data_IF_058382838060
#
_entry.id   IF_058382838060
#
_cell.length_a   1.000
_cell.length_b   1.000
_cell.length_c   1.000
_cell.angle_alpha   90.00
_cell.angle_beta   90.00
_cell.angle_gamma   90.00
#
_symmetry.space_group_name_H-M   'P 1'
#
loop_
_entity.id
_entity.type
_entity.pdbx_description
1 polymer ?
#
# COMPACT_ATOMS: atom_id res chain seq x y z
N UNK A 1 -22.77 -15.09 -5.99
CA UNK A 1 -21.95 -13.86 -5.66
C UNK A 1 -20.54 -14.19 -4.65
N UNK A 2 -19.95 -13.20 -5.23
CA UNK A 2 -18.54 -13.33 -4.22
C UNK A 2 -18.74 -11.81 -3.28
N UNK A 3 -18.46 -12.77 -1.98
CA UNK A 3 -18.14 -11.65 -0.68
C UNK A 3 -16.85 -11.29 0.04
N UNK A 4 -16.41 -10.18 0.17
CA UNK A 4 -15.08 -9.93 1.02
C UNK A 4 -16.06 -10.00 2.63
N UNK A 5 -15.25 -10.85 3.42
CA UNK A 5 -15.29 -10.46 4.64
C UNK A 5 -14.27 -10.29 5.08
N UNK A 6 -13.81 -8.60 5.81
CA UNK A 6 -13.27 -7.93 6.74
C UNK A 6 -13.36 -7.59 7.83
N UNK A 7 -12.96 -7.56 9.05
CA UNK A 7 -12.83 -6.88 10.09
C UNK A 7 -12.66 -5.43 9.80
N UNK A 8 -13.95 -4.16 10.34
CA UNK A 8 -13.84 -3.23 9.88
C UNK A 8 -12.67 -2.14 10.30
N UNK A 9 -12.18 -2.50 11.39
CA UNK A 9 -10.60 -2.31 11.84
C UNK A 9 -9.37 -2.30 10.58
N UNK A 10 -9.63 -2.62 9.74
CA UNK A 10 -8.65 -3.66 8.41
C UNK A 10 -8.81 -2.95 7.36
N UNK A 11 -10.03 -2.31 7.23
CA UNK A 11 -10.39 -1.31 5.77
C UNK A 11 -9.66 -0.70 5.02
N UNK A 12 -8.16 -0.56 5.93
CA UNK A 12 -6.88 0.46 5.21
C UNK A 12 -6.10 -0.81 4.67
N UNK A 13 -6.00 -2.11 4.82
CA UNK A 13 -5.68 -3.15 4.45
C UNK A 13 -5.59 -3.41 2.71
N UNK A 14 -4.29 -3.12 2.15
CA UNK A 14 -4.02 -3.23 0.60
C UNK A 14 -4.48 -4.48 0.00
N UNK A 15 -4.84 -5.61 0.70
CA UNK A 15 -5.79 -7.17 0.10
C UNK A 15 -7.06 -6.85 0.21
N UNK A 16 -7.81 -6.27 0.86
CA UNK A 16 -9.09 -5.80 0.70
C UNK A 16 -9.15 -5.37 -0.60
N UNK A 17 -8.94 -3.97 -0.66
CA UNK A 17 -8.77 -3.21 -2.00
C UNK A 17 -8.37 -4.06 -3.18
N UNK A 18 -7.30 -4.74 -3.18
CA UNK A 18 -6.46 -5.67 -4.05
C UNK A 18 -7.87 -6.85 -4.53
N UNK A 19 -8.24 -7.38 -3.72
CA UNK A 19 -9.19 -8.50 -4.24
C UNK A 19 -10.99 -7.63 -4.51
N UNK A 20 -11.61 -6.52 -4.21
CA UNK A 20 -12.22 -5.71 -4.66
C UNK A 20 -12.30 -5.80 -6.11
N UNK A 21 -10.80 -4.45 -6.10
CA UNK A 21 -10.65 -4.63 -7.89
C UNK A 21 -10.03 -5.47 -8.85
N UNK A 22 -9.41 -6.37 -8.05
CA UNK A 22 -9.68 -7.79 -8.87
C UNK A 22 -10.66 -8.49 -9.43
N UNK A 23 -12.11 -8.59 -8.38
CA UNK A 23 -13.18 -8.76 -8.60
C UNK A 23 -13.98 -8.07 -9.85
N UNK A 24 -14.03 -6.75 -9.66
CA UNK A 24 -14.32 -5.38 -11.13
C UNK A 24 -13.95 -5.91 -11.89
N UNK A 25 -12.45 -6.25 -12.21
CA UNK A 25 -11.86 -6.74 -13.22
C UNK A 25 -12.18 -7.58 -14.05
N UNK A 26 -12.20 -8.53 -13.60
CA UNK A 26 -12.91 -9.86 -13.71
C UNK A 26 -14.11 -9.95 -13.81
N UNK A 27 -14.90 -8.32 -13.69
CA UNK A 27 -16.32 -8.79 -14.03
C UNK A 27 -17.37 -9.58 -13.20
N UNK A 28 -16.96 -9.41 -12.32
CA UNK A 28 -17.72 -10.82 -11.14
C UNK A 28 -18.96 -10.16 -9.81
N UNK A 29 -20.03 -10.24 -9.96
CA UNK A 29 -20.78 -9.63 -8.52
C UNK A 29 -20.15 -9.69 -7.49
N UNK A 30 -19.60 -8.45 -6.78
CA UNK A 30 -19.10 -8.65 -5.35
C UNK A 30 -19.11 -7.56 -4.49
N UNK A 31 -19.83 -8.31 -3.39
CA UNK A 31 -19.67 -7.50 -2.15
C UNK A 31 -18.73 -7.35 -1.20
N UNK A 32 -18.63 -6.20 -0.40
CA UNK A 32 -17.70 -5.97 0.77
C UNK A 32 -18.80 -6.10 2.09
N UNK A 33 -18.37 -6.85 3.26
CA UNK A 33 -19.04 -7.44 4.49
C UNK A 33 -18.23 -6.86 5.40
N UNK A 34 -18.11 -6.22 5.87
CA UNK A 34 -17.62 -5.83 6.82
C UNK A 34 -17.97 -6.22 8.67
N UNK A 35 -17.03 -6.80 9.39
CA UNK A 35 -17.56 -7.48 11.00
C UNK A 35 -16.98 -6.10 11.53
N UNK A 36 -18.11 -6.10 12.28
CA UNK A 36 -17.80 -4.83 13.31
C UNK A 36 -17.12 -5.17 15.00
N UNK A 37 -17.02 -6.28 15.07
CA UNK A 37 -15.61 -6.72 16.07
C UNK A 37 -14.40 -6.89 15.58
N UNK A 38 -13.76 -5.80 16.46
CA UNK A 38 -11.57 -5.84 16.10
C UNK A 38 -11.59 -7.07 16.52
N UNK A 39 -10.69 -7.67 15.36
CA UNK A 39 -9.70 -8.73 15.75
C UNK A 39 -8.82 -8.23 16.54
N UNK A 40 -8.20 -8.86 18.11
CA UNK A 40 -7.36 -8.24 18.68
C UNK A 40 -5.87 -8.26 17.80
N UNK A 41 -5.94 -7.05 17.51
CA UNK A 41 -4.46 -6.38 17.10
C UNK A 41 -3.59 -7.29 17.60
N UNK A 42 -2.43 -7.79 16.73
CA UNK A 42 -1.57 -8.68 17.13
C UNK A 42 -0.33 -8.41 18.16
N UNK A 43 0.75 -8.69 18.40
CA UNK A 43 1.18 -8.92 19.65
C UNK A 43 2.58 -7.75 19.51
N UNK A 44 1.88 -6.66 18.54
CA UNK A 44 2.96 -5.85 18.25
C UNK A 44 2.39 -4.77 18.54
N UNK A 45 2.95 -3.81 18.92
CA UNK A 45 2.19 -2.03 18.38
C UNK A 45 1.58 -1.89 17.67
N UNK A 46 2.81 -1.68 16.24
CA UNK A 46 1.98 -1.43 15.18
C UNK A 46 2.22 -2.95 13.81
N UNK A 47 0.60 -3.51 13.84
CA UNK A 47 0.54 -4.66 13.13
C UNK A 47 1.27 -4.28 11.93
N UNK A 48 1.58 -5.90 11.71
CA UNK A 48 2.03 -6.33 10.46
C UNK A 48 1.46 -6.53 9.44
N UNK A 49 1.45 -6.10 8.43
CA UNK A 49 0.52 -6.15 6.92
C UNK A 49 0.53 -7.80 6.63
N UNK A 50 1.48 -8.61 6.63
CA UNK A 50 1.46 -10.10 6.08
C UNK A 50 0.65 -10.93 7.39
N UNK A 51 0.08 -10.17 8.39
CA UNK A 51 -0.13 -10.93 9.35
C UNK A 51 -1.92 -10.69 8.85
N UNK A 52 -2.17 -9.61 9.03
CA UNK A 52 -3.33 -8.95 8.92
C UNK A 52 -3.49 -9.45 7.72
N UNK A 53 -3.16 -9.96 6.62
CA UNK A 53 -3.85 -9.98 5.41
C UNK A 53 -4.74 -11.79 5.58
N UNK A 54 -4.07 -12.10 6.37
CA UNK A 54 -5.11 -13.45 6.29
C UNK A 54 -5.93 -13.70 7.64
N UNK A 55 -6.65 -12.04 7.86
CA UNK A 55 -8.18 -11.73 8.41
C UNK A 55 -8.83 -11.48 7.36
N UNK A 56 -8.28 -11.47 6.27
CA UNK A 56 -9.33 -10.61 4.47
C UNK A 56 -9.98 -12.04 4.66
N UNK A 57 -11.10 -12.27 4.21
CA UNK A 57 -11.41 -13.70 3.44
C UNK A 57 -12.77 -13.38 2.39
N UNK A 58 -12.72 -14.31 1.47
CA UNK A 58 -12.97 -14.37 -0.15
C UNK A 58 -13.80 -15.32 -0.03
N UNK A 59 -15.06 -15.17 0.64
CA UNK A 59 -16.16 -16.12 -0.29
C UNK A 59 -16.67 -16.69 -1.20
N UNK A 60 -16.40 -17.85 -2.52
CA UNK A 60 -16.48 -17.89 -3.53
C UNK A 60 -18.24 -18.33 -3.35
N UNK A 61 -19.28 -17.74 -4.29
CA UNK A 61 -20.06 -18.28 -4.41
C UNK A 61 -20.25 -20.12 -4.39
N UNK A 62 -21.36 -20.31 -3.86
CA UNK A 62 -21.81 -21.67 -3.61
C UNK A 62 -21.77 -22.32 -4.80
N UNK A 63 -20.69 -23.60 -5.13
CA UNK A 63 -21.08 -24.36 -6.40
C UNK A 63 -21.95 -25.11 -6.09
N UNK A 64 -23.09 -25.05 -7.15
CA UNK A 64 -24.30 -26.45 -7.12
C UNK A 64 -23.40 -27.34 -7.52
N UNK A 65 -23.30 -28.07 -6.83
CA UNK A 65 -22.85 -29.35 -7.30
C UNK A 65 -24.22 -30.23 -7.74
N UNK A 66 -24.64 -30.30 -8.53
CA UNK A 66 -25.88 -30.93 -8.88
C UNK A 66 -24.32 -32.41 -8.64
N UNK A 67 -23.96 -32.90 -7.90
CA UNK A 67 -23.72 -34.74 -8.13
C UNK A 67 -24.17 -35.18 -7.01
N UNK A 68 -24.94 -36.04 -7.20
CA UNK A 68 -25.29 -37.45 -6.98
C UNK A 68 -25.39 -37.62 -4.99
N UNK A 69 -25.83 -36.30 -4.49
CA UNK A 69 -25.38 -36.29 -3.10
C UNK A 69 -27.15 -37.13 -2.20
N UNK A 70 -26.85 -38.10 -1.88
CA UNK A 70 -28.02 -38.82 -1.50
C UNK A 70 -28.66 -38.01 -0.56
N UNK A 71 -29.84 -37.69 -0.43
CA UNK A 71 -30.62 -37.32 0.03
C UNK A 71 -30.17 -36.88 1.42
N UNK A 72 -29.92 -35.16 2.15
CA UNK A 72 -29.29 -35.45 3.51
C UNK A 72 -27.96 -35.02 3.51
N UNK A 73 -27.50 -34.52 2.58
CA UNK A 73 -25.73 -34.32 3.02
C UNK A 73 -25.19 -32.81 1.87
N UNK A 74 -26.12 -32.33 1.41
CA UNK A 74 -25.12 -30.86 0.75
C UNK A 74 -25.41 -29.70 1.64
N UNK A 75 -24.49 -30.08 2.36
CA UNK A 75 -23.75 -28.73 3.23
C UNK A 75 -22.85 -27.73 1.75
N UNK A 76 -23.88 -27.17 0.97
CA UNK A 76 -23.45 -26.31 0.54
C UNK A 76 -21.94 -25.68 0.80
N UNK A 77 -20.51 -26.22 0.87
CA UNK A 77 -19.37 -25.28 1.20
C UNK A 77 -18.94 -24.46 0.51
N UNK A 78 -19.25 -23.00 0.57
CA UNK A 78 -18.87 -21.88 0.13
C UNK A 78 -17.19 -22.53 0.10
N UNK A 79 -16.07 -22.13 -0.61
CA UNK A 79 -14.88 -21.70 -0.11
C UNK A 79 -14.35 -20.85 -0.10
N UNK A 80 -13.42 -20.45 1.34
CA UNK A 80 -12.58 -19.43 1.52
C UNK A 80 -11.56 -19.31 1.16
N UNK A 81 -11.19 -18.01 0.66
CA UNK A 81 -9.93 -17.96 -0.14
C UNK A 81 -9.49 -16.89 0.88
N UNK A 82 -7.90 -16.78 0.81
CA UNK A 82 -7.08 -15.98 1.61
C UNK A 82 -6.21 -15.07 0.75
N UNK A 83 -5.98 -15.40 -0.21
CA UNK A 83 -5.15 -14.94 -1.43
C UNK A 83 -5.97 -14.07 -2.74
N UNK A 84 -5.92 -12.87 -3.21
CA UNK A 84 -6.70 -12.10 -4.37
C UNK A 84 -6.31 -13.20 -5.56
N UNK A 85 -4.72 -13.57 -5.57
CA UNK A 85 -4.68 -14.00 -6.99
C UNK A 85 -4.96 -15.33 -6.95
N UNK A 86 -5.64 -16.30 -5.55
CA UNK A 86 -6.62 -17.72 -6.07
C UNK A 86 -7.80 -17.40 -6.90
N UNK A 87 -8.85 -16.01 -6.98
CA UNK A 87 -9.38 -15.65 -7.23
C UNK A 87 -9.35 -16.17 -9.07
N UNK A 88 -7.98 -15.81 -9.27
CA UNK A 88 -7.80 -15.88 -10.82
C UNK A 88 -8.22 -17.92 -10.81
N UNK A 89 -7.83 -18.50 -10.34
CA UNK A 89 -7.95 -20.29 -10.17
C UNK A 89 -9.35 -20.67 -10.01
N UNK A 90 -10.48 -19.85 -9.28
CA UNK A 90 -11.50 -20.08 -9.33
C UNK A 90 -12.41 -19.30 -10.48
N UNK A 91 -11.96 -18.45 -11.35
CA UNK A 91 -13.21 -17.48 -12.02
C UNK A 91 -12.82 -18.31 -13.57
N UNK A 92 -11.39 -18.49 -13.20
CA UNK A 92 -11.01 -19.70 -14.54
C UNK A 92 -10.78 -21.43 -14.74
N UNK A 93 -11.26 -21.72 -13.57
CA UNK A 93 -11.87 -23.19 -13.56
C UNK A 93 -12.37 -23.59 -15.08
N UNK A 94 -12.17 -24.37 -15.93
CA UNK A 94 -13.31 -24.96 -16.51
C UNK A 94 -14.19 -25.38 -15.75
N UNK A 95 -15.63 -25.10 -16.14
CA UNK A 95 -16.28 -25.80 -15.30
C UNK A 95 -16.80 -27.28 -15.46
N UNK A 96 -15.95 -28.29 -15.01
CA UNK A 96 -15.81 -29.67 -15.78
C UNK A 96 -16.89 -30.02 -16.62
N UNK A 97 -16.25 -31.11 -17.62
CA UNK A 97 -16.77 -31.59 -18.83
C UNK A 97 -18.22 -32.29 -17.87
N UNK A 98 -19.05 -31.44 -18.49
CA UNK A 98 -20.56 -32.07 -17.56
C UNK A 98 -21.50 -30.49 -17.65
N UNK A 99 -22.00 -30.36 -18.97
CA UNK A 99 -23.56 -29.94 -19.35
C UNK A 99 -23.73 -28.42 -18.77
N UNK A 100 -24.25 -27.36 -19.66
CA UNK A 100 -25.09 -26.82 -19.88
C UNK A 100 -25.16 -25.57 -18.47
N UNK A 101 -24.50 -24.27 -18.48
CA UNK A 101 -25.45 -23.45 -18.53
C UNK A 101 -24.47 -21.95 -17.78
N UNK A 102 -23.99 -21.29 -19.29
CA UNK A 102 -22.91 -20.41 -19.44
C UNK A 102 -21.84 -20.24 -19.94
N UNK A 103 -21.96 -19.98 -21.49
CA UNK A 103 -21.13 -19.69 -22.72
C UNK A 103 -19.69 -19.14 -21.71
N UNK A 104 -18.62 -20.42 -21.95
CA UNK A 104 -17.16 -19.52 -21.98
C UNK A 104 -16.86 -18.38 -22.51
N UNK A 105 -17.13 -17.50 -20.94
CA UNK A 105 -17.09 -15.88 -21.50
C UNK A 105 -15.66 -15.71 -22.29
N UNK A 106 -16.01 -14.60 -23.25
CA UNK A 106 -14.64 -14.42 -23.95
C UNK A 106 -13.68 -13.84 -23.53
N UNK A 107 -13.84 -13.44 -22.08
CA UNK A 107 -12.88 -13.34 -21.58
C UNK A 107 -11.59 -14.26 -21.15
N UNK A 108 -12.03 -15.41 -21.07
CA UNK A 108 -11.11 -16.64 -21.15
C UNK A 108 -9.73 -17.02 -22.47
N UNK A 109 -9.76 -16.38 -22.79
CA UNK A 109 -8.67 -15.83 -23.98
C UNK A 109 -7.69 -15.15 -23.85
N UNK A 110 -8.08 -13.44 -23.48
CA UNK A 110 -7.60 -12.90 -22.43
C UNK A 110 -7.12 -12.68 -21.66
N UNK A 111 -7.73 -13.39 -20.43
CA UNK A 111 -7.26 -13.43 -18.78
C UNK A 111 -5.71 -14.43 -18.87
N UNK A 112 -5.58 -15.49 -19.84
CA UNK A 112 -4.43 -15.84 -19.92
C UNK A 112 -3.02 -15.19 -20.33
N UNK A 113 -3.59 -14.59 -21.28
CA UNK A 113 -2.12 -13.77 -21.98
C UNK A 113 -1.54 -12.85 -20.63
N UNK A 114 -3.13 -11.82 -20.10
CA UNK A 114 -2.20 -10.90 -18.77
C UNK A 114 -1.98 -11.73 -17.58
N UNK A 115 -2.23 -13.43 -17.56
CA UNK A 115 -2.20 -13.99 -15.84
C UNK A 115 -0.56 -14.11 -15.26
N UNK A 116 0.41 -13.87 -16.39
CA UNK A 116 2.07 -13.82 -16.31
C UNK A 116 2.20 -12.51 -15.51
N UNK A 117 2.13 -11.33 -16.14
CA UNK A 117 2.07 -9.86 -15.83
C UNK A 117 1.25 -9.53 -14.59
N UNK A 118 0.16 -10.18 -14.18
CA UNK A 118 -0.24 -10.21 -12.98
C UNK A 118 0.14 -10.77 -11.50
N UNK A 119 0.94 -12.18 -12.22
CA UNK A 119 1.53 -12.82 -11.14
C UNK A 119 3.10 -12.04 -10.98
N UNK A 120 3.51 -11.58 -11.88
CA UNK A 120 5.24 -10.65 -11.99
C UNK A 120 4.53 -9.02 -11.00
N UNK A 121 3.63 -8.08 -11.19
CA UNK A 121 2.81 -7.73 -10.56
C UNK A 121 2.80 -8.05 -9.20
N UNK A 122 1.79 -8.75 -8.52
CA UNK A 122 1.63 -9.41 -7.60
C UNK A 122 2.62 -10.01 -6.42
N UNK A 123 3.90 -10.64 -7.55
CA UNK A 123 5.46 -11.09 -6.81
C UNK A 123 5.87 -9.48 -6.18
N UNK A 124 6.07 -8.67 -7.54
CA UNK A 124 6.40 -7.19 -6.94
C UNK A 124 5.75 -6.60 -5.48
N UNK A 125 4.20 -6.75 -5.96
CA UNK A 125 3.85 -6.14 -4.56
C UNK A 125 3.81 -6.62 -3.32
N UNK A 126 4.09 -8.23 -2.83
CA UNK A 126 4.27 -9.16 -1.90
C UNK A 126 5.60 -8.54 -1.58
N UNK A 127 6.92 -8.21 -2.44
CA UNK A 127 8.07 -7.57 -2.17
C UNK A 127 8.26 -6.57 -1.55
N UNK A 128 7.45 -5.29 -2.05
CA UNK A 128 7.08 -4.52 -1.64
C UNK A 128 6.31 -4.20 0.09
N UNK A 129 5.09 -5.28 0.14
CA UNK A 129 4.60 -5.16 1.72
C UNK A 129 6.16 -6.13 2.27
N UNK A 130 6.29 -7.34 2.28
CA UNK A 130 7.29 -7.56 2.76
C UNK A 130 8.48 -6.79 3.52
N UNK A 131 9.11 -5.65 2.86
CA UNK A 131 9.46 -4.84 2.79
C UNK A 131 9.35 -3.99 3.64
N UNK A 132 8.02 -3.36 3.88
CA UNK A 132 7.27 -3.04 4.44
C UNK A 132 7.13 -3.40 6.07
N UNK A 133 6.99 -4.50 6.49
CA UNK A 133 7.13 -5.50 7.43
C UNK A 133 8.53 -5.54 7.90
N UNK A 134 8.96 -5.42 7.50
CA UNK A 134 10.72 -5.63 7.67
C UNK A 134 10.80 -3.82 8.31
N UNK A 135 10.19 -3.18 7.95
CA UNK A 135 10.44 -1.69 8.25
C UNK A 135 9.71 -1.26 9.52
N UNK A 136 8.36 -2.36 9.79
CA UNK A 136 7.59 -1.86 10.60
C UNK A 136 7.78 -2.79 12.13
N UNK A 137 8.74 -4.31 11.26
CA UNK A 137 9.33 -4.67 12.42
C UNK A 137 10.76 -3.48 13.44
N UNK A 138 11.50 -3.16 12.30
CA UNK A 138 12.12 -2.18 12.71
C UNK A 138 11.81 -0.94 13.86
N UNK A 139 10.47 -0.80 13.30
CA UNK A 139 10.01 0.80 14.04
C UNK A 139 9.19 0.16 15.57
N UNK A 140 8.69 -1.21 15.56
CA UNK A 140 8.93 -1.61 16.89
C UNK A 140 9.83 -2.61 17.77
N UNK A 141 10.54 -2.24 16.96
CA UNK A 141 12.06 -2.65 18.11
C UNK A 141 12.80 -1.50 18.56
N UNK A 142 13.03 -0.04 18.24
CA UNK A 142 13.40 1.09 17.96
C UNK A 142 14.69 0.62 17.55
N UNK A 143 15.66 0.15 16.99
CA UNK A 143 16.51 -0.18 16.29
C UNK A 143 17.14 0.88 15.23
N UNK A 144 17.70 2.05 15.39
CA UNK A 144 17.96 3.22 14.35
C UNK A 144 18.43 2.75 13.08
N UNK A 145 19.73 1.78 13.37
CA UNK A 145 20.70 0.98 12.39
C UNK A 145 20.08 0.16 11.35
N UNK A 146 18.69 -0.55 12.06
CA UNK A 146 18.14 -1.91 11.20
C UNK A 146 16.79 -1.04 10.51
N UNK A 147 16.37 0.46 11.20
CA UNK A 147 15.30 1.23 10.61
C UNK A 147 15.97 1.76 9.78
N UNK A 148 17.16 2.46 9.36
CA UNK A 148 18.19 3.21 8.07
C UNK A 148 18.05 1.67 7.56
N UNK A 149 18.35 0.77 7.12
CA UNK A 149 18.79 -0.58 6.25
C UNK A 149 17.68 -0.72 5.65
N UNK A 150 16.17 -1.31 6.51
CA UNK A 150 14.99 -1.13 5.99
C UNK A 150 14.45 -0.80 5.36
N UNK A 151 14.64 1.14 5.35
CA UNK A 151 13.85 1.97 4.64
C UNK A 151 14.53 2.14 3.63
N UNK A 152 16.19 2.50 3.67
CA UNK A 152 16.59 1.74 2.10
C UNK A 152 16.08 0.72 1.46
N UNK A 153 15.99 0.10 2.10
CA UNK A 153 15.96 -1.24 1.11
C UNK A 153 14.34 -1.07 0.55
N UNK A 154 12.98 -0.49 1.27
CA UNK A 154 11.75 0.06 0.65
C UNK A 154 12.13 1.24 0.02
N UNK A 155 12.64 1.73 -0.17
CA UNK A 155 12.92 3.36 -1.26
C UNK A 155 13.77 2.56 -2.54
N UNK A 156 14.56 1.63 -2.50
CA UNK A 156 15.05 0.86 -3.74
C UNK A 156 14.39 0.02 -4.45
N UNK A 157 13.23 -0.60 -3.55
CA UNK A 157 12.13 -1.30 -3.88
C UNK A 157 11.28 -0.49 -4.98
N UNK A 158 11.09 0.54 -4.34
CA UNK A 158 10.16 1.30 -4.79
C UNK A 158 10.58 2.79 -6.30
N UNK A 159 12.04 2.97 -6.06
CA UNK A 159 12.72 3.66 -7.41
C UNK A 159 12.84 2.21 -8.57
N UNK A 160 12.77 1.11 -8.27
CA UNK A 160 12.98 -0.13 -9.07
C UNK A 160 11.44 -0.20 -9.40
N UNK A 161 10.43 0.37 -9.10
CA UNK A 161 9.19 0.19 -8.95
C UNK A 161 8.84 1.44 -10.16
N UNK A 162 9.53 2.85 -9.48
CA UNK A 162 9.18 4.02 -10.60
C UNK A 162 10.24 3.59 -12.22
N UNK A 163 11.44 3.09 -11.98
CA UNK A 163 11.79 2.87 -13.34
C UNK A 163 11.53 2.37 -14.15
N UNK A 164 10.39 0.79 -13.48
CA UNK A 164 9.43 -0.21 -14.26
C UNK A 164 8.91 0.64 -14.79
N UNK A 165 7.67 1.81 -14.64
CA UNK A 165 6.80 2.77 -15.18
C UNK A 165 7.29 3.16 -16.69
N UNK A 166 7.14 2.82 -18.00
CA UNK A 166 6.88 3.98 -18.95
C UNK A 166 7.11 4.98 -18.64
N UNK A 167 7.78 6.32 -19.37
CA UNK A 167 7.12 7.41 -19.20
C UNK A 167 5.73 7.27 -20.26
N UNK A 168 4.77 7.45 -19.90
CA UNK A 168 3.34 7.80 -20.63
C UNK A 168 3.56 9.26 -21.21
N UNK A 169 3.94 10.00 -21.19
CA UNK A 169 4.54 11.20 -21.63
C UNK A 169 4.33 11.32 -23.12
N UNK A 170 4.41 9.74 -23.76
CA UNK A 170 4.72 9.57 -25.21
C UNK A 170 3.25 8.82 -25.28
N UNK A 171 2.48 8.32 -24.62
CA UNK A 171 1.31 7.87 -25.43
C UNK A 171 0.23 8.64 -24.87
N UNK A 172 -0.02 9.56 -24.53
CA UNK A 172 -0.94 10.37 -23.94
C UNK A 172 -2.33 10.84 -24.76
N UNK A 173 -2.08 10.44 -26.04
CA UNK A 173 -2.63 10.61 -27.11
C UNK A 173 -4.10 9.34 -27.66
N UNK A 174 -3.84 8.31 -26.68
CA UNK A 174 -4.86 7.16 -27.72
C UNK A 174 -5.41 6.27 -26.36
N UNK A 175 -5.13 6.76 -25.48
CA UNK A 175 -5.65 5.26 -23.96
C UNK A 175 -6.79 5.70 -22.79
N UNK A 176 -8.07 7.04 -23.58
CA UNK A 176 -9.13 7.13 -22.91
C UNK A 176 -10.58 5.83 -22.82
N UNK A 177 -9.89 4.11 -23.67
CA UNK A 177 -10.77 3.27 -23.88
C UNK A 177 -10.20 1.89 -23.89
N UNK A 178 -9.06 2.05 -23.18
CA UNK A 178 -8.51 0.81 -23.11
C UNK A 178 -8.51 0.62 -21.50
N UNK A 179 -9.11 -0.87 -21.53
CA UNK A 179 -9.58 -1.63 -19.95
C UNK A 179 -8.40 -1.89 -19.68
N UNK A 180 -8.13 -1.29 -17.91
CA UNK A 180 -6.76 -1.50 -17.77
C UNK A 180 -6.30 -2.76 -17.57
N UNK A 181 -5.28 -3.22 -17.29
CA UNK A 181 -4.34 -4.51 -17.60
C UNK A 181 -4.44 -4.98 -15.92
N UNK A 182 -5.28 -6.25 -16.07
CA UNK A 182 -4.77 -6.56 -14.15
C UNK A 182 -3.55 -6.54 -13.74
N UNK A 183 -2.59 -6.68 -13.87
CA UNK A 183 -1.00 -6.58 -13.64
C UNK A 183 -1.37 -4.72 -12.42
N UNK A 184 -2.29 -3.74 -13.26
CA UNK A 184 -2.14 -2.53 -12.20
C UNK A 184 -2.67 -2.67 -10.88
N UNK A 185 -3.49 -3.82 -10.66
CA UNK A 185 -4.23 -3.60 -9.44
C UNK A 185 -3.37 -3.91 -8.10
N UNK A 186 -2.51 -4.90 -8.44
CA UNK A 186 -1.86 -5.31 -6.76
C UNK A 186 -0.82 -4.42 -6.68
N UNK A 187 -0.58 -3.59 -7.80
CA UNK A 187 0.53 -2.29 -7.68
C UNK A 187 -0.05 -0.85 -7.45
N UNK A 188 -1.34 -0.85 -7.61
CA UNK A 188 -2.08 0.26 -7.20
C UNK A 188 -2.43 0.32 -5.92
N UNK A 189 -2.45 -1.03 -5.18
CA UNK A 189 -3.57 -0.69 -3.96
C UNK A 189 -1.72 -0.80 -3.09
N UNK A 190 -0.50 -1.57 -3.57
CA UNK A 190 0.33 -0.83 -2.43
C UNK A 190 0.68 0.17 -2.35
N UNK A 191 0.81 0.64 -4.02
CA UNK A 191 1.12 2.43 -3.41
C UNK A 191 -0.08 3.10 -3.21
N UNK A 192 -1.11 2.73 -3.22
CA UNK A 192 -2.44 3.41 -2.33
C UNK A 192 -1.99 3.71 -0.97
N UNK A 193 -1.42 2.62 -0.17
CA UNK A 193 -1.53 1.81 1.21
C UNK A 193 0.04 2.54 1.41
N UNK A 194 1.02 2.84 0.71
CA UNK A 194 3.02 3.41 0.88
C UNK A 194 1.92 4.98 0.80
N UNK A 195 0.82 5.68 -0.36
CA UNK A 195 0.96 7.19 -0.09
C UNK A 195 0.04 7.94 1.30
N UNK A 196 -1.26 6.97 0.70
CA UNK A 196 -2.47 6.96 2.12
C UNK A 196 -2.11 7.13 3.74
N UNK A 197 -1.56 5.61 3.74
CA UNK A 197 -1.83 4.93 4.96
C UNK A 197 -0.09 4.86 5.36
N UNK A 198 0.86 5.01 4.76
CA UNK A 198 2.22 5.29 5.05
C UNK A 198 2.85 6.49 5.02
N UNK A 199 1.98 7.24 4.45
CA UNK A 199 2.52 8.74 4.35
C UNK A 199 4.09 9.19 3.34
N UNK A 200 3.96 8.23 2.23
CA UNK A 200 5.27 8.18 1.14
C UNK A 200 5.34 9.81 0.58
N UNK A 201 6.83 10.03 0.48
CA UNK A 201 6.77 11.39 -0.35
C UNK A 201 6.57 11.29 -1.60
N UNK A 202 5.74 11.73 -2.31
CA UNK A 202 5.00 11.84 -3.53
C UNK A 202 5.82 12.54 -4.53
N UNK A 203 6.94 13.29 -3.63
CA UNK A 203 7.80 14.02 -4.91
C UNK A 203 9.31 13.38 -5.43
N UNK A 204 9.58 12.17 -4.23
CA UNK A 204 10.72 12.17 -4.98
C UNK A 204 10.42 10.69 -5.93
N UNK A 205 8.84 10.28 -6.15
CA UNK A 205 8.95 9.64 -7.32
C UNK A 205 7.60 9.85 -8.35
N UNK A 206 7.93 11.09 -9.20
CA UNK A 206 6.75 11.57 -10.33
C UNK A 206 5.99 10.94 -10.98
N UNK A 207 6.77 9.40 -11.81
CA UNK A 207 5.86 8.96 -12.53
C UNK A 207 5.18 8.08 -12.00
N UNK A 208 5.41 7.36 -10.76
CA UNK A 208 4.49 6.52 -9.72
C UNK A 208 3.09 7.65 -9.16
N UNK A 209 3.53 8.59 -8.85
CA UNK A 209 2.78 9.58 -8.34
C UNK A 209 1.82 10.15 -9.47
N UNK A 210 2.48 10.01 -11.00
CA UNK A 210 1.30 10.57 -12.61
C UNK A 210 0.61 9.57 -12.44
N UNK A 211 0.75 7.73 -12.33
CA UNK A 211 0.43 6.89 -12.65
C UNK A 211 -0.60 6.81 -11.38
N UNK A 212 -0.41 6.79 -10.00
CA UNK A 212 -1.78 6.82 -8.74
C UNK A 212 -2.80 7.68 -9.48
N UNK A 213 -2.40 8.79 -9.62
CA UNK A 213 -2.96 9.88 -9.71
C UNK A 213 -4.10 9.91 -11.19
N UNK A 214 -3.57 9.30 -11.96
CA UNK A 214 -4.11 8.90 -13.28
C UNK A 214 -5.22 7.41 -12.97
N UNK A 215 -4.91 7.06 -11.96
CA UNK A 215 -5.96 5.63 -11.85
C UNK A 215 -6.83 5.94 -11.22
N UNK A 216 -6.34 7.06 -10.02
CA UNK A 216 -7.04 7.40 -9.35
C UNK A 216 -8.44 8.22 -9.54
N UNK A 217 -8.08 8.84 -10.96
CA UNK A 217 -9.45 10.07 -11.39
C UNK A 217 -10.03 9.67 -12.85
N UNK A 218 -9.05 8.68 -12.95
CA UNK A 218 -10.12 8.31 -14.61
C UNK A 218 -10.18 7.05 -14.86
N UNK A 219 -10.17 6.53 -14.13
CA UNK A 219 -10.35 5.13 -13.84
C UNK A 219 -11.94 4.74 -13.28
N UNK A 220 -12.96 4.94 -14.17
CA UNK A 220 -14.28 4.17 -13.79
C UNK A 220 -14.34 3.34 -12.78
N UNK A 221 -13.60 1.99 -12.94
CA UNK A 221 -12.77 0.83 -11.19
C UNK A 221 -13.02 1.32 -10.56
N UNK A 222 -11.90 2.29 -10.20
CA UNK A 222 -11.54 2.91 -8.80
C UNK A 222 -12.77 3.32 -8.32
N UNK A 223 -12.83 4.20 -8.79
CA UNK A 223 -14.18 5.79 -8.73
C UNK A 223 -15.74 4.52 -8.04
N UNK A 224 -15.82 3.48 -8.69
CA UNK A 224 -17.27 2.66 -8.20
C UNK A 224 -16.48 1.95 -7.47
N UNK A 225 -15.48 1.67 -7.07
CA UNK A 225 -14.51 0.84 -5.59
C UNK A 225 -14.88 1.68 -4.65
N UNK A 226 -14.22 2.66 -4.85
CA UNK A 226 -14.62 3.62 -3.74
C UNK A 226 -16.26 4.07 -3.46
N UNK A 227 -16.82 4.53 -4.01
CA UNK A 227 -18.26 4.42 -3.94
C UNK A 227 -19.06 3.17 -3.19
N UNK A 228 -18.46 2.19 -3.78
CA UNK A 228 -18.83 0.99 -3.08
C UNK A 228 -18.49 0.51 -1.33
N UNK A 229 -16.73 0.96 -1.38
CA UNK A 229 -16.71 1.08 -0.14
C UNK A 229 -17.19 2.07 0.75
N UNK A 230 -17.44 3.34 0.31
CA UNK A 230 -18.04 4.08 1.46
C UNK A 230 -19.44 3.81 1.43
N UNK A 231 -20.41 3.16 0.65
CA UNK A 231 -21.57 2.85 0.74
C UNK A 231 -21.55 1.79 1.92
N UNK A 232 -20.56 0.75 1.94
CA UNK A 232 -20.49 -0.14 2.81
C UNK A 232 -20.36 0.46 4.60
N UNK A 233 -19.73 1.58 4.23
CA UNK A 233 -18.78 2.10 5.85
C UNK A 233 -20.25 3.00 6.29
N UNK A 234 -20.96 3.71 5.37
CA UNK A 234 -21.98 4.18 5.73
C UNK A 234 -23.58 3.31 6.21
N UNK A 235 -23.54 2.24 6.05
CA UNK A 235 -24.32 1.28 6.56
C UNK A 235 -23.97 0.82 7.72
N UNK A 236 -22.62 0.68 7.73
CA UNK A 236 -22.18 -0.41 9.02
C UNK A 236 -21.98 1.09 9.89
N UNK A 237 -22.15 2.06 10.02
CA UNK A 237 -22.29 3.13 10.62
C UNK A 237 -23.66 3.73 11.09
N UNK A 238 -24.80 3.79 9.97
CA UNK A 238 -26.19 3.71 10.41
C UNK A 238 -26.88 2.62 11.03
N UNK A 239 -26.61 1.28 10.77
CA UNK A 239 -26.74 0.08 11.90
C UNK A 239 -26.72 0.38 13.44
N UNK A 240 -25.11 1.14 13.72
CA UNK A 240 -25.13 1.24 15.18
C UNK A 240 -25.74 2.34 15.70
N UNK A 241 -26.40 3.16 14.81
CA UNK A 241 -27.26 4.65 15.50
C UNK A 241 -28.39 3.94 16.08
N UNK A 242 -28.75 2.94 15.38
CA UNK A 242 -30.49 2.63 15.84
C UNK A 242 -30.80 1.32 16.53
N UNK A 243 -29.46 0.71 17.52
CA UNK A 243 -29.79 0.19 18.48
C UNK A 243 -29.70 0.92 20.09
N UNK A 244 -30.91 0.80 20.65
CA UNK A 244 -31.07 1.67 22.09
C UNK A 244 -30.25 0.44 23.37
N UNK A 245 -28.97 -0.55 22.73
CA UNK A 245 -28.70 -0.51 23.19
C UNK A 245 -26.61 -1.00 23.66
N UNK A 246 -26.89 0.19 25.01
CA UNK A 246 -25.62 -0.08 25.51
C UNK A 246 -24.19 1.18 24.54
N UNK A 247 -24.78 2.44 24.56
CA UNK A 247 -23.87 2.71 23.61
C UNK A 247 -22.50 3.91 24.62
N UNK A 248 -21.89 2.51 25.04
CA UNK A 248 -20.55 2.84 25.87
C UNK A 248 -19.32 1.93 24.84
N UNK A 249 -19.73 2.01 23.87
CA UNK A 249 -18.44 1.37 22.92
C UNK A 249 -19.54 1.95 21.23
N UNK A 250 -19.89 2.94 21.32
CA UNK A 250 -19.99 3.77 20.10
C UNK A 250 -18.01 4.49 19.93
N UNK A 251 -17.16 3.59 20.06
CA UNK A 251 -16.12 3.80 19.34
C UNK A 251 -15.80 3.85 17.93
N UNK A 252 -16.15 5.03 17.55
CA UNK A 252 -15.97 5.28 15.89
C UNK A 252 -14.99 4.66 15.62
N UNK A 253 -15.35 3.22 14.60
CA UNK A 253 -14.29 2.70 14.13
C UNK A 253 -13.44 3.10 13.41
N UNK A 254 -11.83 3.05 14.35
CA UNK A 254 -10.76 4.09 13.65
C UNK A 254 -10.74 2.62 12.07
N UNK A 255 -10.96 3.47 10.94
CA UNK A 255 -10.70 2.69 9.50
C UNK A 255 -9.37 2.96 9.13
N UNK A 256 -8.17 3.69 10.08
CA UNK A 256 -7.20 4.33 9.23
C UNK A 256 -6.18 3.80 10.05
N UNK A 257 -4.76 3.13 9.59
CA UNK A 257 -4.01 2.36 10.13
C UNK A 257 -3.59 3.04 11.17
N UNK A 258 -3.26 1.83 12.09
CA UNK A 258 -2.95 2.87 13.31
C UNK A 258 -1.36 2.68 13.57
N UNK A 259 -0.45 2.88 12.59
CA UNK A 259 0.64 4.19 12.73
C UNK A 259 0.34 4.59 11.19
N UNK A 260 -0.21 5.61 11.06
CA UNK A 260 -0.86 5.89 9.80
C UNK A 260 0.02 7.37 9.69
N UNK A 261 0.71 7.09 8.35
CA UNK A 261 2.60 7.93 8.56
C UNK A 261 3.47 7.99 8.91
N UNK A 262 3.59 6.23 9.36
CA UNK A 262 4.62 5.78 10.11
C UNK A 262 6.27 6.18 8.67
N UNK A 263 6.19 5.98 7.70
CA UNK A 263 7.35 6.73 6.91
C UNK A 263 7.63 7.86 7.25
N UNK A 264 6.87 9.08 7.39
CA UNK A 264 7.08 10.37 7.80
C UNK A 264 7.83 10.00 9.46
N UNK A 265 6.95 9.69 10.30
CA UNK A 265 7.49 9.19 11.74
C UNK A 265 9.35 8.47 11.14
N UNK A 266 9.72 7.44 10.00
CA UNK A 266 10.87 6.99 10.45
C UNK A 266 11.72 8.04 9.62
N UNK A 267 11.43 8.74 9.05
CA UNK A 267 12.50 10.16 8.28
C UNK A 267 12.65 11.29 9.13
N UNK A 268 11.65 11.39 10.12
CA UNK A 268 11.97 12.46 11.46
C UNK A 268 13.08 11.81 12.18
N UNK A 269 12.71 10.18 12.61
CA UNK A 269 13.75 9.56 13.45
C UNK A 269 15.39 9.42 12.67
N UNK A 270 14.91 9.03 11.37
CA UNK A 270 16.35 8.98 10.70
C UNK A 270 17.40 10.42 10.19
N UNK A 271 16.24 11.35 10.24
CA UNK A 271 16.58 12.39 10.08
C UNK A 271 17.54 13.55 11.56
N UNK A 272 17.08 12.94 13.00
CA UNK A 272 17.18 13.40 14.32
C UNK A 272 18.30 12.39 14.94
N UNK A 273 18.38 11.20 13.97
CA UNK A 273 19.83 10.00 14.87
C UNK A 273 20.63 10.75 13.75
N UNK A 274 20.94 11.10 12.23
CA UNK A 274 22.02 11.24 11.37
C UNK A 274 22.71 12.68 11.74
N UNK A 275 22.11 13.75 12.45
CA UNK A 275 22.22 15.23 12.60
C UNK A 275 22.82 14.65 14.06
N UNK A 276 24.11 15.27 13.95
CA UNK A 276 25.18 15.69 14.66
C UNK A 276 24.66 16.96 15.60
N UNK A 277 25.32 17.25 16.96
CA UNK A 277 24.27 18.61 17.55
C UNK A 277 25.18 19.73 17.19
N UNK A 278 26.32 19.83 16.57
CA UNK A 278 26.85 20.76 15.70
C UNK A 278 26.21 21.12 14.71
N UNK A 279 25.76 20.21 14.07
CA UNK A 279 24.86 20.80 12.70
C UNK A 279 23.64 21.30 13.62
N UNK A 280 22.49 20.40 14.76
CA UNK A 280 21.68 21.03 14.74
C UNK A 280 21.61 22.51 15.74
N UNK A 281 23.01 22.94 16.06
CA UNK A 281 23.31 24.13 16.27
C UNK A 281 23.27 25.65 15.47
N UNK A 282 24.13 24.75 14.36
CA UNK A 282 24.04 25.85 13.48
C UNK A 282 22.93 26.27 11.90
N UNK A 283 22.42 25.24 12.07
CA UNK A 283 21.20 25.08 11.12
C UNK A 283 20.25 26.34 11.42
N UNK A 284 19.89 27.08 10.40
CA UNK A 284 19.28 28.21 10.50
C UNK A 284 19.83 29.47 11.14
N UNK A 285 21.34 29.32 11.37
CA UNK A 285 22.05 30.52 11.88
C UNK A 285 23.11 31.28 10.85
N UNK A 286 22.58 32.73 11.00
CA UNK A 286 23.33 33.23 9.62
C UNK A 286 24.19 34.56 10.64
N UNK A 287 25.06 35.19 10.66
CA UNK A 287 26.13 35.62 10.71
C UNK A 287 25.74 36.92 9.81
N UNK A 288 26.65 37.99 10.35
CA UNK A 288 26.42 39.59 9.84
C UNK A 288 27.09 39.47 8.16
N UNK A 289 27.53 38.51 8.12
CA UNK A 289 28.40 38.26 6.54
C UNK A 289 27.79 37.24 5.42
N UNK A 290 25.94 36.54 6.00
CA UNK A 290 25.46 36.15 5.41
C UNK A 290 25.21 34.29 6.32
N UNK A 291 25.15 33.55 4.93
CA UNK A 291 25.13 31.82 5.84
C UNK A 291 26.54 31.67 6.42
N UNK A 292 26.51 31.13 7.31
CA UNK A 292 27.82 30.58 8.19
C UNK A 292 29.07 29.68 7.25
N UNK A 293 30.25 30.03 7.73
CA UNK A 293 31.05 29.50 6.06
C UNK A 293 31.12 28.10 6.57
N UNK A 294 31.06 27.63 7.55
CA UNK A 294 30.79 25.92 7.55
C UNK A 294 29.50 25.52 6.88
N UNK A 295 28.22 26.02 6.91
CA UNK A 295 27.22 25.84 5.46
C UNK A 295 27.45 26.31 4.35
N UNK A 296 28.34 27.06 4.05
CA UNK A 296 28.30 27.52 2.66
C UNK A 296 29.55 26.43 2.25
N UNK A 297 30.56 25.81 2.61
CA UNK A 297 32.11 24.83 2.50
C UNK A 297 31.67 23.60 2.78
N UNK A 298 30.44 23.29 3.84
CA UNK A 298 30.18 22.14 4.08
C UNK A 298 30.34 20.95 3.25
N UNK A 299 29.46 20.87 2.13
CA UNK A 299 29.56 20.03 1.21
C UNK A 299 30.52 20.18 0.05
N UNK A 300 31.77 20.14 0.53
CA UNK A 300 33.39 20.30 -0.43
C UNK A 300 33.59 19.27 -1.50
N UNK A 301 33.41 19.60 -2.30
CA UNK A 301 33.72 18.38 -3.20
C UNK A 301 35.07 18.73 -3.60
N UNK A 302 36.74 19.38 -2.66
CA UNK A 302 38.06 19.25 -2.79
C UNK A 302 38.14 20.59 -1.97
N UNK A 303 39.56 20.62 -2.26
CA UNK A 303 40.12 22.10 -1.68
C UNK A 303 40.11 23.15 -2.86
N UNK A 304 40.33 22.84 -4.03
CA UNK A 304 40.37 23.79 -4.65
C UNK A 304 39.31 24.59 -4.86
N UNK A 305 38.16 24.09 -4.67
CA UNK A 305 37.04 24.64 -4.67
C UNK A 305 36.48 25.27 -3.71
N UNK A 306 37.21 25.93 -3.03
CA UNK A 306 37.10 26.38 -1.47
C UNK A 306 37.61 27.85 -1.86
N UNK A 307 36.85 28.90 -1.64
CA UNK A 307 37.10 30.31 -1.82
C UNK A 307 37.47 30.77 -0.41
N UNK A 308 39.38 30.72 -0.20
CA UNK A 308 40.01 31.53 0.65
C UNK A 308 39.56 32.99 1.64
N UNK A 309 38.03 32.82 2.36
CA UNK A 309 37.72 34.38 2.38
C UNK A 309 38.26 34.42 4.03
N UNK A 310 39.17 33.82 4.32
CA UNK A 310 39.69 34.16 5.94
C UNK A 310 40.50 35.09 5.90
N UNK A 311 40.32 36.13 6.88
CA UNK A 311 41.10 37.15 7.18
C UNK A 311 42.66 36.98 7.34
N UNK A 312 43.93 37.33 7.37
CA UNK A 312 45.14 37.69 8.04
C UNK A 312 44.80 37.23 9.18
N UNK A 313 44.03 38.41 9.99
CA UNK A 313 43.94 38.35 11.08
C UNK A 313 43.33 37.12 11.91
N UNK A 314 42.38 36.12 11.20
CA UNK A 314 42.24 34.66 11.92
C UNK A 314 42.72 33.84 11.65
N UNK A 315 44.24 34.11 10.90
CA UNK A 315 44.76 32.87 9.99
C UNK A 315 45.34 32.17 11.39
N UNK A 316 45.91 32.66 12.28
CA UNK A 316 46.39 32.30 13.28
C UNK A 316 45.47 31.80 13.83
N UNK A 317 44.59 30.90 14.01
CA UNK A 317 44.10 29.98 15.19
C UNK A 317 44.96 30.06 16.48
N UNK A 318 44.85 30.59 17.49
CA UNK A 318 45.08 29.90 18.90
C UNK A 318 45.14 28.69 18.69
N UNK A 319 46.15 27.49 18.49
CA UNK A 319 46.11 26.16 19.35
C UNK A 319 45.54 25.98 20.31
N UNK A 320 44.41 25.51 20.49
CA UNK A 320 43.54 25.25 22.06
C UNK A 320 44.80 25.01 22.98
N UNK A 321 45.65 25.07 24.10
CA UNK A 321 45.84 24.86 25.13
C UNK A 321 44.94 24.09 25.92
N UNK A 322 45.10 23.01 25.67
CA UNK A 322 44.32 21.66 26.52
C UNK A 322 46.00 21.84 27.38
#
# INVERSE_FOLDING_TARGET
MFAIRCPASMLWHPSVHHSLLLLRALEQPHTLLLDPHTTSRGRLFVPLLSECAREVRIQTPPVHHEFDSAAGASTERSVLLYRAEDLLHVVNRPLGAGRDLGAACPTQSGVFASLLEYLEASTVSSHVISAIDALLVSLNTGDMETMRQTHACLVELIERLEASITDESLSEAYQTDQKEPLSAWPLFCTLQFLIEEGGMLTSAFPRTNKAYTRLCHSSKAVAQHRRLVQRTVEQLLDVGSSTDTDVSQGARVEMNYPAKGFLRDVQRHLASYNRSMEERTTDGVSGEKGPLNSRASGGRLGIQAVQARLPWTLQARPLRKG
#
